data_IF_024144508331
#
_entry.id   IF_024144508331
#
_cell.length_a   1.000
_cell.length_b   1.000
_cell.length_c   1.000
_cell.angle_alpha   90.00
_cell.angle_beta   90.00
_cell.angle_gamma   90.00
#
_symmetry.space_group_name_H-M   'P 1'
#
loop_
_entity.id
_entity.type
_entity.pdbx_description
1 polymer ?
#
# COMPACT_ATOMS: atom_id res chain seq x y z
N UNK A 1 8.71 -71.23 -82.52
CA UNK A 1 8.25 -70.13 -82.77
C UNK A 1 6.78 -69.34 -81.98
N UNK A 2 6.94 -69.56 -80.86
CA UNK A 2 5.96 -69.19 -80.22
C UNK A 2 6.21 -68.16 -78.93
N UNK A 3 7.36 -67.66 -78.67
CA UNK A 3 7.49 -66.94 -77.33
C UNK A 3 7.61 -65.47 -77.78
N UNK A 4 6.92 -64.94 -79.25
CA UNK A 4 7.39 -63.73 -79.47
C UNK A 4 6.15 -62.78 -78.89
N UNK A 5 4.36 -63.39 -79.47
CA UNK A 5 3.55 -62.60 -79.37
C UNK A 5 3.16 -62.88 -77.60
N UNK A 6 3.28 -63.83 -77.26
CA UNK A 6 3.58 -64.09 -75.84
C UNK A 6 4.30 -62.54 -75.10
N UNK A 7 5.65 -62.69 -75.51
CA UNK A 7 6.38 -61.92 -74.59
C UNK A 7 5.61 -60.22 -74.82
N UNK A 8 4.62 -60.01 -76.65
CA UNK A 8 4.54 -58.38 -76.55
C UNK A 8 2.78 -58.17 -76.23
N UNK A 9 2.23 -59.43 -74.91
CA UNK A 9 1.17 -59.41 -74.20
C UNK A 9 1.82 -59.04 -73.06
N UNK A 10 2.69 -59.52 -72.59
CA UNK A 10 3.25 -59.38 -71.47
C UNK A 10 3.91 -58.08 -71.35
N UNK A 11 4.52 -57.67 -72.60
CA UNK A 11 4.97 -55.94 -72.61
C UNK A 11 3.75 -54.79 -72.27
N UNK A 12 2.47 -55.47 -73.01
CA UNK A 12 1.49 -54.38 -73.04
C UNK A 12 0.75 -54.42 -71.57
N UNK A 13 0.41 -55.27 -70.83
CA UNK A 13 0.44 -55.52 -69.37
C UNK A 13 1.24 -54.85 -68.61
N UNK A 14 2.26 -54.94 -68.61
CA UNK A 14 3.34 -54.40 -67.59
C UNK A 14 3.16 -52.80 -68.11
N UNK A 15 2.54 -52.15 -69.33
CA UNK A 15 3.09 -50.69 -69.78
C UNK A 15 1.16 -50.63 -69.29
N UNK A 16 0.30 -51.13 -69.08
CA UNK A 16 -0.67 -50.69 -68.42
C UNK A 16 -0.46 -50.41 -67.14
N UNK A 17 0.05 -51.61 -66.11
CA UNK A 17 0.62 -51.66 -64.91
C UNK A 17 1.46 -50.70 -64.45
N UNK A 18 2.42 -50.20 -65.35
CA UNK A 18 2.85 -49.14 -65.19
C UNK A 18 2.21 -47.65 -65.11
N UNK A 19 1.44 -47.37 -66.22
CA UNK A 19 0.53 -46.88 -66.00
C UNK A 19 -0.23 -46.28 -65.02
N UNK A 20 -1.04 -47.09 -64.40
CA UNK A 20 -1.75 -47.47 -63.58
C UNK A 20 -1.33 -47.38 -62.20
N UNK A 21 0.02 -47.55 -62.38
CA UNK A 21 0.96 -47.18 -60.78
C UNK A 21 1.40 -45.76 -60.83
N UNK A 22 1.65 -44.91 -62.22
CA UNK A 22 2.17 -43.98 -62.19
C UNK A 22 0.83 -42.94 -62.19
N UNK A 23 0.19 -43.14 -62.00
CA UNK A 23 -1.67 -42.71 -62.00
C UNK A 23 -1.96 -42.97 -60.63
N UNK A 24 -1.64 -43.98 -59.91
CA UNK A 24 -1.73 -43.72 -58.41
C UNK A 24 -0.64 -43.08 -57.50
N UNK A 25 0.67 -42.81 -58.08
CA UNK A 25 1.53 -42.36 -57.34
C UNK A 25 1.14 -40.66 -57.54
N UNK A 26 0.52 -40.24 -58.80
CA UNK A 26 0.47 -39.12 -58.97
C UNK A 26 -1.00 -38.84 -57.76
N UNK A 27 -1.73 -39.37 -57.62
CA UNK A 27 -2.92 -39.28 -56.71
C UNK A 27 -2.57 -38.92 -54.81
N UNK A 28 -1.64 -40.31 -54.40
CA UNK A 28 -0.49 -39.97 -53.72
C UNK A 28 0.01 -38.47 -53.18
N UNK A 29 0.61 -38.25 -54.49
CA UNK A 29 1.38 -36.81 -54.41
C UNK A 29 0.96 -35.41 -54.11
N UNK A 30 -0.16 -35.96 -54.88
CA UNK A 30 -1.23 -34.83 -54.38
C UNK A 30 -2.00 -34.74 -53.32
N UNK A 31 -2.37 -35.92 -52.67
CA UNK A 31 -3.19 -35.95 -50.83
C UNK A 31 -1.79 -36.06 -50.39
N UNK A 32 -0.77 -36.45 -50.15
CA UNK A 32 0.56 -35.39 -49.44
C UNK A 32 1.09 -34.42 -49.60
N UNK A 33 1.02 -33.64 -50.93
CA UNK A 33 0.77 -32.46 -50.72
C UNK A 33 -0.50 -31.59 -50.04
N UNK A 34 -1.55 -32.05 -49.99
CA UNK A 34 -2.68 -31.54 -49.16
C UNK A 34 -2.72 -31.75 -47.68
N UNK A 35 -2.07 -32.54 -47.18
CA UNK A 35 -1.37 -32.86 -46.01
C UNK A 35 -0.40 -31.94 -45.39
N UNK A 36 0.56 -31.50 -46.18
CA UNK A 36 1.68 -31.29 -45.81
C UNK A 36 1.18 -30.18 -45.77
N UNK A 37 0.08 -29.20 -46.55
CA UNK A 37 -0.64 -28.16 -46.55
C UNK A 37 -1.00 -27.55 -45.43
N UNK A 38 -1.85 -28.53 -45.01
CA UNK A 38 -2.84 -28.66 -43.53
C UNK A 38 -1.67 -28.44 -42.48
N UNK A 39 -1.02 -29.60 -42.48
CA UNK A 39 0.46 -29.23 -41.49
C UNK A 39 0.90 -27.80 -41.11
N UNK A 40 1.40 -27.29 -42.06
CA UNK A 40 2.06 -25.78 -42.05
C UNK A 40 0.96 -24.90 -41.57
N UNK A 41 -0.47 -25.09 -41.85
CA UNK A 41 -1.37 -24.32 -41.29
C UNK A 41 -1.40 -24.83 -40.06
N UNK A 42 -1.45 -25.45 -39.44
CA UNK A 42 -1.65 -26.00 -38.18
C UNK A 42 -0.10 -25.53 -37.45
N UNK A 43 0.90 -25.73 -37.61
CA UNK A 43 1.94 -25.03 -37.07
C UNK A 43 2.49 -23.35 -36.76
N UNK A 44 1.80 -22.57 -38.15
CA UNK A 44 1.45 -21.50 -38.09
C UNK A 44 0.14 -21.10 -37.13
N UNK A 45 -0.96 -22.33 -37.01
CA UNK A 45 -2.22 -21.77 -35.69
C UNK A 45 -0.86 -21.54 -34.60
N UNK A 46 -0.03 -22.93 -34.09
CA UNK A 46 0.05 -23.72 -32.51
C UNK A 46 1.05 -22.21 -32.31
N UNK A 47 2.31 -21.70 -33.31
CA UNK A 47 2.75 -20.60 -33.15
C UNK A 47 2.62 -19.46 -32.83
N UNK A 48 0.99 -19.02 -33.53
CA UNK A 48 0.53 -17.74 -32.83
C UNK A 48 -0.05 -17.96 -31.52
N UNK A 49 -0.50 -19.06 -31.22
CA UNK A 49 -1.30 -19.17 -29.63
C UNK A 49 -0.16 -19.50 -28.90
N UNK A 50 1.22 -20.44 -29.10
CA UNK A 50 2.04 -20.14 -28.26
C UNK A 50 2.88 -18.52 -28.05
N UNK A 51 3.04 -17.88 -29.13
CA UNK A 51 2.81 -16.46 -28.36
C UNK A 51 1.89 -15.64 -27.99
N UNK A 52 0.41 -15.93 -27.97
CA UNK A 52 -0.62 -15.44 -26.90
C UNK A 52 -0.47 -15.81 -25.63
N UNK A 53 -0.04 -17.39 -25.55
CA UNK A 53 -0.31 -17.82 -24.24
C UNK A 53 1.52 -16.94 -23.41
N UNK A 54 2.35 -16.73 -24.21
CA UNK A 54 3.74 -16.53 -23.34
C UNK A 54 3.42 -14.78 -23.61
N UNK A 55 2.47 -14.24 -24.51
CA UNK A 55 2.08 -12.48 -24.12
C UNK A 55 1.35 -12.69 -22.43
N UNK A 56 0.61 -13.59 -22.45
CA UNK A 56 -0.56 -13.08 -21.38
C UNK A 56 0.19 -14.07 -20.09
N UNK A 57 0.89 -14.97 -19.95
CA UNK A 57 1.69 -15.48 -18.93
C UNK A 57 2.28 -14.34 -18.08
N UNK A 58 3.10 -13.18 -19.34
CA UNK A 58 3.77 -12.10 -18.86
C UNK A 58 2.75 -11.25 -18.12
N UNK A 59 1.51 -11.02 -18.95
CA UNK A 59 0.68 -10.07 -17.85
C UNK A 59 -0.13 -10.69 -16.61
N UNK A 60 -0.35 -11.85 -16.71
CA UNK A 60 -0.36 -12.79 -15.37
C UNK A 60 0.92 -12.07 -14.44
N UNK A 61 1.91 -12.31 -14.70
CA UNK A 61 2.90 -11.86 -13.53
C UNK A 61 3.08 -10.37 -13.08
N UNK A 62 2.72 -9.76 -13.72
CA UNK A 62 2.71 -8.11 -13.41
C UNK A 62 1.81 -7.99 -12.48
N UNK A 63 0.35 -9.10 -12.07
CA UNK A 63 -0.44 -8.59 -11.61
C UNK A 63 -0.20 -8.78 -9.69
N UNK A 64 -0.33 -8.10 -8.84
CA UNK A 64 -0.30 -7.90 -7.67
C UNK A 64 -1.21 -7.97 -6.89
N UNK A 65 -1.22 -7.96 -5.98
CA UNK A 65 -2.59 -7.35 -4.60
C UNK A 65 -1.85 -6.85 -3.76
N UNK A 66 -2.61 -5.61 -3.47
CA UNK A 66 -2.20 -4.46 -2.97
C UNK A 66 -2.75 -5.47 -1.19
N UNK A 67 -1.37 -4.96 -0.42
CA UNK A 67 -1.10 -5.26 0.70
C UNK A 67 -2.72 -4.41 1.84
N UNK A 68 -3.35 -4.85 2.40
CA UNK A 68 -3.99 -4.39 3.16
C UNK A 68 -3.84 -4.85 4.83
N UNK A 69 -3.62 -3.33 5.72
CA UNK A 69 -3.32 -3.58 7.12
C UNK A 69 -3.93 -4.74 8.17
N UNK A 70 -3.32 -5.68 8.40
CA UNK A 70 -3.90 -6.43 9.58
C UNK A 70 -4.31 -7.23 9.00
N UNK A 71 -3.90 -7.75 7.55
CA UNK A 71 -4.44 -8.90 7.10
C UNK A 71 -3.31 -9.67 6.45
N UNK A 72 -3.32 -10.97 5.83
CA UNK A 72 -2.76 -11.77 5.67
C UNK A 72 -2.40 -11.55 4.00
N UNK A 73 -1.15 -11.93 3.28
CA UNK A 73 -1.15 -11.10 1.75
C UNK A 73 -1.84 -12.44 1.43
N UNK A 74 -2.51 -11.99 1.18
CA UNK A 74 -3.54 -12.72 -0.66
C UNK A 74 -2.73 -13.33 -1.44
N UNK A 75 -2.61 -14.57 -2.00
CA UNK A 75 -2.34 -15.17 -3.10
C UNK A 75 -2.80 -15.00 -4.14
N UNK A 76 -3.10 -14.55 -5.31
CA UNK A 76 -3.44 -14.85 -6.50
C UNK A 76 -4.06 -16.15 -6.91
N UNK A 77 -5.16 -16.78 -6.50
CA UNK A 77 -5.69 -17.55 -7.19
C UNK A 77 -5.37 -18.41 -9.04
N UNK A 78 -4.37 -19.30 -8.56
CA UNK A 78 -4.35 -20.12 -10.41
C UNK A 78 -5.63 -21.35 -10.52
N UNK A 79 -6.12 -20.97 -11.57
CA UNK A 79 -7.34 -22.33 -11.81
C UNK A 79 -5.99 -23.27 -12.39
N UNK A 80 -6.76 -24.59 -11.84
CA UNK A 80 -6.48 -25.70 -12.37
C UNK A 80 -6.99 -26.30 -13.81
N UNK A 81 -6.23 -27.13 -14.64
CA UNK A 81 -7.03 -27.35 -16.10
C UNK A 81 -8.45 -27.71 -15.97
N UNK A 82 -9.03 -28.68 -14.96
CA UNK A 82 -10.32 -28.89 -14.90
C UNK A 82 -11.02 -27.81 -14.42
N UNK A 83 -10.78 -27.12 -14.28
CA UNK A 83 -11.52 -25.69 -13.28
C UNK A 83 -11.31 -24.94 -14.68
N UNK A 84 -10.69 -24.97 -15.84
CA UNK A 84 -10.79 -24.28 -16.96
C UNK A 84 -11.31 -24.99 -17.89
N UNK A 85 -11.66 -26.41 -18.13
CA UNK A 85 -12.26 -27.11 -18.94
C UNK A 85 -13.39 -27.23 -18.20
N UNK A 86 -14.11 -26.89 -17.10
CA UNK A 86 -15.48 -26.17 -16.55
C UNK A 86 -15.60 -25.15 -17.26
N UNK A 87 -15.17 -23.97 -17.59
CA UNK A 87 -15.18 -22.88 -17.89
C UNK A 87 -15.56 -22.57 -19.53
N UNK A 88 -16.67 -23.83 -19.59
CA UNK A 88 -16.72 -23.52 -21.38
C UNK A 88 -17.35 -22.50 -21.87
N UNK A 89 -17.61 -21.41 -21.62
CA UNK A 89 -18.59 -20.41 -22.16
C UNK A 89 -17.45 -18.84 -21.86
N UNK A 90 -16.73 -19.08 -22.95
CA UNK A 90 -15.69 -17.78 -22.83
C UNK A 90 -16.60 -16.78 -23.28
N UNK A 91 -17.81 -16.90 -24.23
CA UNK A 91 -18.45 -15.81 -24.40
C UNK A 91 -18.94 -15.11 -23.05
N UNK A 92 -19.29 -15.84 -21.91
CA UNK A 92 -19.97 -15.52 -20.58
C UNK A 92 -18.72 -14.89 -19.86
N UNK A 93 -17.83 -15.27 -19.58
CA UNK A 93 -16.51 -14.30 -19.61
C UNK A 93 -16.03 -13.17 -19.75
N UNK A 94 -16.49 -13.24 -20.94
CA UNK A 94 -15.84 -11.85 -21.84
C UNK A 94 -16.91 -10.82 -21.66
N UNK A 95 -18.19 -11.49 -21.59
CA UNK A 95 -19.53 -10.47 -20.97
C UNK A 95 -19.36 -10.10 -19.76
N UNK A 96 -18.62 -11.00 -18.76
CA UNK A 96 -18.56 -10.90 -17.34
C UNK A 96 -17.10 -9.67 -17.38
N UNK A 97 -16.30 -9.47 -17.81
CA UNK A 97 -15.25 -8.73 -17.82
C UNK A 97 -15.64 -7.52 -18.13
N UNK A 98 -16.36 -7.67 -19.79
CA UNK A 98 -16.57 -5.98 -19.89
C UNK A 98 -17.99 -5.31 -19.25
N UNK A 99 -18.85 -6.02 -18.44
CA UNK A 99 -19.69 -5.35 -17.34
C UNK A 99 -18.45 -5.07 -15.71
N UNK A 100 -17.62 -5.66 -16.04
CA UNK A 100 -16.77 -5.14 -14.48
C UNK A 100 -15.14 -4.58 -14.77
N UNK A 101 -15.49 -3.89 -15.99
CA UNK A 101 -14.67 -3.12 -16.98
C UNK A 101 -15.33 -1.87 -16.74
N UNK A 102 -16.41 -1.62 -17.06
CA UNK A 102 -17.65 -0.71 -17.14
C UNK A 102 -17.87 -0.25 -15.99
N UNK A 103 -18.33 -1.05 -14.93
CA UNK A 103 -18.34 -0.76 -12.99
C UNK A 103 -16.94 -0.22 -12.61
N UNK A 104 -15.78 -0.49 -13.06
CA UNK A 104 -14.73 0.09 -12.81
C UNK A 104 -14.21 1.54 -13.50
N UNK A 105 -14.83 1.41 -14.60
CA UNK A 105 -14.63 3.18 -15.45
C UNK A 105 -15.57 3.86 -14.62
N UNK A 106 -16.52 3.61 -14.04
CA UNK A 106 -18.01 4.59 -13.29
C UNK A 106 -17.69 5.12 -12.15
N UNK A 107 -16.86 3.73 -11.34
CA UNK A 107 -16.46 4.00 -9.71
C UNK A 107 -15.05 5.29 -9.87
N UNK A 108 -14.50 5.57 -10.72
CA UNK A 108 -13.23 6.39 -10.42
C UNK A 108 -12.41 6.77 -9.37
N UNK A 109 -12.10 5.51 -8.39
CA UNK A 109 -11.78 5.67 -6.92
C UNK A 109 -10.16 6.28 -7.05
N UNK A 110 -10.32 6.82 -6.12
CA UNK A 110 -8.71 7.86 -5.66
C UNK A 110 -7.88 7.44 -5.11
N UNK A 111 -7.08 6.23 -5.81
CA UNK A 111 -6.09 5.09 -5.26
C UNK A 111 -4.52 6.25 -4.09
N UNK A 112 -5.15 6.98 -4.66
CA UNK A 112 -3.94 8.14 -3.91
C UNK A 112 -4.32 8.51 -2.54
N UNK A 113 -5.73 8.37 -2.47
CA UNK A 113 -5.78 8.57 -1.23
C UNK A 113 -5.38 7.97 0.24
N UNK A 114 -5.62 6.67 -0.33
CA UNK A 114 -4.74 6.00 0.89
C UNK A 114 -3.28 6.39 1.21
N UNK A 115 -2.42 6.21 0.12
CA UNK A 115 -0.75 6.92 0.41
C UNK A 115 -1.10 7.78 1.20
N UNK A 116 -1.97 9.51 0.62
CA UNK A 116 -1.44 10.50 0.81
C UNK A 116 -2.57 10.55 2.66
N UNK A 117 -3.30 9.23 3.23
CA UNK A 117 -4.14 8.80 4.62
C UNK A 117 -2.20 9.09 4.76
N UNK A 118 -1.73 7.47 5.04
CA UNK A 118 -0.80 7.47 5.73
C UNK A 118 0.26 8.75 5.78
N UNK A 119 0.64 9.13 4.51
CA UNK A 119 1.77 10.36 4.68
C UNK A 119 1.21 11.37 6.10
N UNK A 120 -0.16 11.94 5.71
CA UNK A 120 -0.72 12.67 7.05
C UNK A 120 -0.82 11.81 8.37
N UNK A 121 -0.81 10.90 8.07
CA UNK A 121 -0.88 9.69 9.38
C UNK A 121 0.19 10.08 10.21
N UNK A 122 1.14 9.59 9.55
CA UNK A 122 2.80 9.82 9.85
C UNK A 122 3.32 11.14 10.45
N UNK A 123 2.88 12.39 9.72
CA UNK A 123 3.05 13.85 10.08
C UNK A 123 2.36 14.20 11.09
N UNK A 124 1.15 13.37 11.52
CA UNK A 124 0.17 13.92 12.75
C UNK A 124 1.01 13.30 13.93
N UNK A 125 1.28 11.96 13.90
CA UNK A 125 1.73 11.43 15.25
C UNK A 125 3.25 11.91 15.19
N UNK A 126 3.94 13.03 14.52
CA UNK A 126 5.32 13.64 14.68
C UNK A 126 4.96 14.67 15.62
N UNK A 127 4.10 15.46 14.87
CA UNK A 127 3.07 16.57 15.75
C UNK A 127 2.58 16.54 16.89
N UNK A 128 2.45 15.43 17.15
CA UNK A 128 1.58 14.95 18.36
C UNK A 128 2.56 14.74 19.51
N UNK A 129 4.06 14.12 19.22
CA UNK A 129 4.68 14.11 19.84
C UNK A 129 5.54 14.66 19.93
N UNK A 130 5.36 16.18 19.24
CA UNK A 130 6.29 17.32 19.25
C UNK A 130 5.62 17.84 20.23
N UNK A 131 4.45 18.29 20.09
CA UNK A 131 3.20 18.78 21.22
C UNK A 131 3.55 18.55 22.40
N UNK A 132 3.53 16.96 22.94
CA UNK A 132 3.37 16.42 24.03
C UNK A 132 5.02 16.66 24.41
N UNK A 133 5.93 16.49 23.72
CA UNK A 133 7.36 17.25 24.35
C UNK A 133 7.18 18.66 24.82
N UNK A 134 7.12 19.61 24.01
CA UNK A 134 6.91 21.33 24.34
C UNK A 134 6.22 21.79 25.59
N UNK A 135 5.02 20.49 25.75
CA UNK A 135 4.11 20.87 26.93
C UNK A 135 4.59 20.17 27.98
N UNK A 136 5.11 18.92 28.08
CA UNK A 136 5.99 18.69 28.88
C UNK A 136 7.11 19.53 29.78
N UNK A 137 7.86 19.92 29.16
CA UNK A 137 8.91 21.56 28.73
C UNK A 137 8.00 22.33 29.73
N UNK A 138 7.39 23.18 29.33
CA UNK A 138 6.38 24.23 29.23
C UNK A 138 5.81 24.01 31.12
N UNK A 139 5.52 22.80 30.91
CA UNK A 139 5.19 22.15 32.78
C UNK A 139 5.82 22.13 33.43
N UNK A 140 7.13 21.50 33.55
CA UNK A 140 8.52 21.19 33.86
C UNK A 140 8.88 23.49 34.54
N UNK A 141 8.83 24.16 33.53
CA UNK A 141 9.57 25.30 33.70
C UNK A 141 8.26 26.27 34.63
N UNK A 142 7.12 25.76 34.81
CA UNK A 142 5.96 26.60 35.46
C UNK A 142 6.18 26.08 36.75
N UNK A 143 6.10 25.02 37.26
CA UNK A 143 6.17 24.03 37.83
C UNK A 143 7.34 24.35 38.76
N UNK A 144 8.58 24.86 38.56
CA UNK A 144 10.14 25.32 39.09
C UNK A 144 9.93 26.48 39.38
N UNK A 145 9.04 27.70 38.44
CA UNK A 145 8.52 29.12 38.69
C UNK A 145 7.70 29.21 39.81
N UNK A 146 6.45 28.11 39.86
CA UNK A 146 5.83 28.42 41.19
C UNK A 146 6.42 28.16 42.49
N UNK A 147 7.77 27.26 42.39
CA UNK A 147 8.13 26.08 43.54
C UNK A 147 9.20 28.05 43.77
N UNK A 148 9.76 28.16 42.97
CA UNK A 148 10.75 29.45 43.15
C UNK A 148 9.65 30.71 43.60
N UNK A 149 8.75 30.70 43.85
CA UNK A 149 7.41 32.10 43.93
C UNK A 149 7.11 31.96 45.30
N UNK A 150 6.56 30.68 45.32
CA UNK A 150 6.17 30.06 47.08
C UNK A 150 7.68 30.43 48.01
N UNK A 151 8.99 29.83 47.68
CA UNK A 151 10.01 30.07 48.08
C UNK A 151 10.32 31.62 48.67
N UNK A 152 10.00 32.54 47.33
CA UNK A 152 10.51 33.68 48.02
C UNK A 152 9.52 34.57 48.69
N UNK A 153 8.32 34.31 48.68
CA UNK A 153 7.16 34.56 49.07
C UNK A 153 6.84 34.33 51.05
N UNK A 154 7.67 32.64 51.18
CA UNK A 154 7.60 32.31 52.35
C UNK A 154 8.58 32.80 52.76
N UNK A 155 10.10 33.24 52.19
CA UNK A 155 11.43 33.51 52.82
C UNK A 155 10.98 35.28 53.44
N UNK A 156 10.22 35.95 52.47
CA UNK A 156 10.12 37.48 52.76
C UNK A 156 8.93 37.48 53.73
N UNK A 157 7.94 36.83 53.81
CA UNK A 157 7.00 36.70 54.85
C UNK A 157 7.81 36.63 56.51
N UNK A 158 8.81 35.39 56.31
CA UNK A 158 9.51 34.44 57.59
C UNK A 158 10.04 36.29 58.22
N UNK A 159 11.16 37.13 57.14
CA UNK A 159 11.84 37.86 56.94
C UNK A 159 10.92 39.07 57.54
N UNK A 160 10.02 39.51 56.94
CA UNK A 160 8.95 40.64 57.64
C UNK A 160 8.32 40.39 59.14
N UNK A 161 8.51 39.68 59.09
CA UNK A 161 7.40 38.96 60.47
C UNK A 161 8.68 39.50 61.80
N UNK A 162 9.75 38.59 61.53
CA UNK A 162 11.26 38.94 62.20
C UNK A 162 11.13 40.85 61.97
N UNK A 163 11.28 41.90 61.52
CA UNK A 163 11.23 42.72 61.44
C UNK A 163 10.77 43.28 62.46
N UNK A 164 9.12 43.09 61.42
CA UNK A 164 7.71 43.53 62.25
C UNK A 164 7.39 43.80 63.91
N UNK A 165 7.99 42.55 64.38
CA UNK A 165 7.91 42.57 66.07
C UNK A 165 9.49 43.14 66.81
N UNK A 166 10.43 43.18 65.84
CA UNK A 166 12.02 43.72 66.03
C UNK A 166 11.29 45.39 66.42
N UNK A 167 10.68 45.75 65.30
CA UNK A 167 10.26 47.14 65.31
C UNK A 167 9.48 47.78 66.44
N UNK A 168 8.32 46.79 66.67
CA UNK A 168 7.01 47.33 67.45
C UNK A 168 8.05 46.90 69.17
N UNK A 169 8.81 46.46 69.62
CA UNK A 169 9.03 45.91 71.04
C UNK A 169 10.07 47.09 70.93
N UNK A 170 10.88 47.73 69.71
CA UNK A 170 12.14 48.89 70.53
C UNK A 170 10.96 50.09 70.09
N UNK A 171 10.28 50.38 69.70
CA UNK A 171 9.28 51.40 69.23
C UNK A 171 8.53 51.96 71.06
N UNK A 172 8.17 50.63 71.52
CA UNK A 172 7.71 50.49 72.70
C UNK A 172 8.65 50.73 73.83
N UNK A 173 9.70 50.28 73.75
CA UNK A 173 10.89 50.31 74.62
C UNK A 173 10.78 52.08 74.90
N UNK A 174 11.40 52.66 73.69
CA UNK A 174 11.98 53.61 73.70
C UNK A 174 10.94 54.96 74.05
N UNK A 175 9.43 54.44 73.42
CA UNK A 175 8.53 55.87 73.45
C UNK A 175 7.57 55.43 75.23
N UNK A 176 8.35 54.33 75.84
CA UNK A 176 7.31 54.27 77.11
C UNK A 176 6.17 53.46 76.95
N UNK A 177 5.79 52.96 76.03
CA UNK A 177 4.54 52.30 75.63
C UNK A 177 3.80 52.99 74.53
N UNK A 178 3.86 53.71 74.27
CA UNK A 178 3.68 53.91 72.02
C UNK A 178 3.69 53.09 71.49
N UNK A 179 3.35 53.07 70.09
CA UNK A 179 2.91 51.77 69.11
C UNK A 179 3.09 51.81 67.84
N UNK A 180 3.59 51.13 67.11
CA UNK A 180 4.38 50.96 66.15
C UNK A 180 4.54 49.70 65.04
N UNK A 181 3.70 49.68 63.84
CA UNK A 181 3.25 48.29 63.29
C UNK A 181 4.38 48.92 61.73
N UNK A 182 4.25 47.93 61.08
CA UNK A 182 4.63 47.66 59.50
C UNK A 182 3.59 46.58 58.98
N UNK A 183 2.72 46.76 57.91
CA UNK A 183 1.30 46.16 57.50
C UNK A 183 1.68 46.06 55.50
N UNK A 184 1.20 45.16 55.37
CA UNK A 184 1.03 44.98 53.84
C UNK A 184 0.17 45.27 53.46
N UNK A 185 0.32 46.38 52.51
CA UNK A 185 -0.96 47.29 51.52
C UNK A 185 -1.76 46.15 50.72
N UNK A 186 -1.20 44.98 50.83
CA UNK A 186 -1.48 43.73 49.98
C UNK A 186 -1.23 42.55 50.30
N UNK A 187 -2.44 41.68 51.24
CA UNK A 187 -2.02 40.45 52.35
C UNK A 187 -2.07 39.41 51.44
N UNK A 188 -2.61 39.57 50.15
CA UNK A 188 -2.08 38.22 49.00
C UNK A 188 -1.20 37.82 48.13
N UNK A 189 -0.37 39.10 47.74
CA UNK A 189 0.92 39.47 47.49
C UNK A 189 1.47 40.43 47.98
N UNK A 190 2.55 40.47 48.66
CA UNK A 190 2.93 41.40 49.47
C UNK A 190 4.21 42.11 48.40
N UNK A 191 4.18 41.70 47.18
CA UNK A 191 5.79 42.76 45.71
C UNK A 191 4.73 42.99 45.56
N UNK A 192 3.32 43.57 45.88
CA UNK A 192 2.37 44.52 44.63
C UNK A 192 2.33 45.67 44.59
N UNK A 193 2.04 45.73 46.01
CA UNK A 193 2.09 47.57 46.61
C UNK A 193 2.79 48.03 47.45
N UNK A 194 3.73 47.06 48.28
CA UNK A 194 4.98 47.51 48.97
C UNK A 194 3.83 47.30 50.74
N UNK A 195 4.92 48.22 51.34
CA UNK A 195 5.11 48.13 52.66
C UNK A 195 4.17 49.47 53.24
N UNK A 196 3.28 49.46 54.30
CA UNK A 196 3.05 50.35 55.16
C UNK A 196 3.27 50.89 56.38
N UNK A 197 3.77 51.66 56.85
CA UNK A 197 4.52 52.14 58.19
C UNK A 197 3.38 53.31 58.95
#
# INVERSE_FOLDING_TARGET
>A
QEALPAVQEEQKNLLQEMKTIRDAEHALQSEALSIRLKIEQIDSHISTHQGKVKYWQKEISKLSLHAIEGEAPEQLRALCEEELAALQEPDVLSKRIALLEAQRHQLRPNLGAIAEYRSKEELYLKHVEELDNITSERDKFREAFEQLRKQRLNEFMAGFNVITNKLKENYQMLTLGGDAELELVDSLDPFSEGIMF
#
